data_IF_118762440844
#
_entry.id   IF_118762440844
#
_cell.length_a   1.000
_cell.length_b   1.000
_cell.length_c   1.000
_cell.angle_alpha   90.00
_cell.angle_beta   90.00
_cell.angle_gamma   90.00
#
_symmetry.space_group_name_H-M   'P 1'
#
loop_
_entity.id
_entity.type
_entity.pdbx_description
1 polymer ?
#
# COMPACT_ATOMS: atom_id res chain seq x y z
N UNK A 1 17.67 -28.78 20.26
CA UNK A 1 17.89 -27.01 20.08
C UNK A 1 18.48 -27.11 18.73
N UNK A 2 18.06 -27.10 17.25
CA UNK A 2 18.61 -27.12 16.18
C UNK A 2 19.57 -25.83 15.86
N UNK A 3 20.53 -25.64 15.77
CA UNK A 3 21.61 -24.74 15.36
C UNK A 3 21.70 -24.42 13.83
N UNK A 4 20.90 -23.12 13.66
CA UNK A 4 21.24 -22.83 12.33
C UNK A 4 22.23 -22.79 11.55
N UNK A 5 22.65 -23.75 10.26
CA UNK A 5 24.28 -23.23 9.66
C UNK A 5 24.98 -22.41 9.73
N UNK A 6 26.20 -21.82 10.49
CA UNK A 6 26.75 -20.51 10.20
C UNK A 6 26.43 -20.10 8.98
N UNK A 7 26.52 -20.93 7.59
CA UNK A 7 26.59 -20.13 6.54
C UNK A 7 25.24 -19.48 5.96
N UNK A 8 24.10 -19.68 6.87
CA UNK A 8 22.99 -19.61 6.80
C UNK A 8 22.26 -17.64 6.73
N UNK A 9 22.90 -17.59 7.69
CA UNK A 9 22.82 -16.01 8.21
C UNK A 9 23.68 -15.28 7.89
N UNK A 10 25.05 -15.75 7.16
CA UNK A 10 25.72 -14.90 6.51
C UNK A 10 25.24 -14.36 4.92
N UNK A 11 24.77 -15.40 4.34
CA UNK A 11 24.22 -15.48 3.28
C UNK A 11 22.87 -14.33 3.15
N UNK A 12 22.13 -14.74 3.90
CA UNK A 12 21.18 -13.62 4.32
C UNK A 12 20.88 -12.25 4.57
N UNK A 13 22.53 -12.26 5.12
CA UNK A 13 22.75 -10.89 5.99
C UNK A 13 23.71 -10.06 4.44
N UNK A 14 24.20 -11.02 3.12
CA UNK A 14 24.87 -9.86 2.29
C UNK A 14 24.04 -10.18 1.22
N UNK A 15 23.00 -10.44 1.23
CA UNK A 15 21.70 -10.04 -0.05
C UNK A 15 21.32 -8.33 0.39
N UNK A 16 21.51 -7.86 1.44
CA UNK A 16 21.55 -6.38 1.51
C UNK A 16 22.44 -5.90 0.96
N UNK A 17 23.80 -6.32 0.48
CA UNK A 17 24.47 -5.30 0.06
C UNK A 17 24.43 -5.85 -1.90
N UNK A 18 24.07 -5.03 -2.40
CA UNK A 18 23.95 -4.83 -3.74
C UNK A 18 24.21 -5.74 -5.01
N UNK A 19 23.49 -6.42 -5.03
CA UNK A 19 23.10 -7.25 -6.35
C UNK A 19 22.74 -6.14 -7.10
N UNK A 20 23.62 -6.00 -7.92
CA UNK A 20 23.55 -5.05 -9.79
C UNK A 20 22.57 -6.04 -10.53
N UNK A 21 21.44 -5.61 -11.14
CA UNK A 21 21.24 -5.51 -12.09
C UNK A 21 20.70 -7.01 -12.40
N UNK A 22 19.21 -7.14 -12.27
CA UNK A 22 18.14 -7.02 -13.19
C UNK A 22 17.50 -5.95 -12.89
N UNK A 23 17.31 -5.61 -13.93
CA UNK A 23 16.13 -3.98 -14.18
C UNK A 23 15.06 -4.77 -14.11
N UNK A 24 14.16 -4.21 -12.51
CA UNK A 24 12.79 -4.53 -12.40
C UNK A 24 12.55 -3.72 -13.73
N UNK A 25 11.92 -4.71 -14.66
CA UNK A 25 10.78 -3.98 -15.68
C UNK A 25 10.13 -2.56 -14.95
N UNK A 26 10.75 -2.02 -15.35
CA UNK A 26 10.00 -0.65 -14.64
C UNK A 26 8.48 -0.98 -15.52
N UNK A 27 7.55 -1.05 -14.03
CA UNK A 27 5.94 -1.37 -14.43
C UNK A 27 6.20 0.46 -14.79
N UNK A 28 6.27 0.75 -16.02
CA UNK A 28 5.54 1.85 -16.46
C UNK A 28 3.89 1.56 -16.46
N UNK A 29 3.42 2.68 -15.22
CA UNK A 29 2.19 3.36 -15.39
C UNK A 29 1.74 3.49 -16.82
N UNK A 30 0.81 2.98 -17.25
CA UNK A 30 0.14 3.13 -18.40
C UNK A 30 -0.05 4.85 -18.25
N UNK A 31 0.08 5.67 -19.43
CA UNK A 31 -0.57 6.38 -19.32
C UNK A 31 -1.84 7.09 -18.83
N UNK A 32 -1.77 8.05 -17.80
CA UNK A 32 -2.67 8.04 -17.08
C UNK A 32 -3.56 10.07 -17.58
N UNK A 33 -4.60 9.21 -18.00
CA UNK A 33 -5.81 10.65 -18.61
C UNK A 33 -5.65 11.20 -17.58
N UNK A 34 -6.39 12.41 -18.44
CA UNK A 34 -6.23 14.04 -16.96
C UNK A 34 -7.51 13.73 -16.05
N UNK A 35 -8.39 12.40 -16.70
CA UNK A 35 -9.70 12.58 -15.92
C UNK A 35 -9.38 11.62 -14.62
N UNK A 36 -8.58 10.41 -14.86
CA UNK A 36 -8.02 9.61 -13.97
C UNK A 36 -7.05 10.16 -13.13
N UNK A 37 -6.40 10.77 -13.57
CA UNK A 37 -5.50 12.36 -12.91
C UNK A 37 -6.47 12.89 -11.59
N UNK A 38 -7.78 13.20 -12.16
CA UNK A 38 -8.38 14.14 -11.72
C UNK A 38 -9.23 13.16 -10.19
N UNK A 39 -9.67 11.85 -10.84
CA UNK A 39 -10.12 10.76 -9.68
C UNK A 39 -9.20 10.56 -8.81
N UNK A 40 -7.99 9.99 -8.91
CA UNK A 40 -6.51 9.93 -8.19
C UNK A 40 -6.91 11.39 -7.07
N UNK A 41 -6.70 12.55 -7.77
CA UNK A 41 -6.53 13.59 -7.26
C UNK A 41 -7.67 13.52 -5.68
N UNK A 42 -8.84 13.54 -6.04
CA UNK A 42 -9.66 13.56 -5.37
C UNK A 42 -10.14 12.75 -4.11
N UNK A 43 -9.85 11.41 -4.83
CA UNK A 43 -9.98 9.82 -3.78
C UNK A 43 -8.97 10.50 -2.46
N UNK A 44 -7.72 10.64 -2.99
CA UNK A 44 -6.78 10.88 -2.10
C UNK A 44 -6.89 12.08 -1.30
N UNK A 45 -7.26 13.47 -1.91
CA UNK A 45 -7.75 14.54 -1.04
C UNK A 45 -9.34 14.16 0.17
N UNK A 46 -9.65 12.76 0.07
CA UNK A 46 -11.00 12.49 0.65
C UNK A 46 -10.58 11.77 1.67
N UNK A 47 -9.62 10.48 1.61
CA UNK A 47 -9.20 10.28 2.51
C UNK A 47 -8.23 11.16 3.69
N UNK A 48 -7.32 12.04 2.67
CA UNK A 48 -6.45 12.79 3.73
C UNK A 48 -7.49 13.43 4.57
N UNK A 49 -8.53 14.38 4.07
CA UNK A 49 -9.79 15.14 4.33
C UNK A 49 -10.42 14.13 5.62
N UNK A 50 -10.94 13.60 5.69
CA UNK A 50 -11.32 12.29 6.72
C UNK A 50 -10.37 12.25 7.78
N UNK A 51 -9.02 11.62 7.19
CA UNK A 51 -7.72 11.55 8.34
C UNK A 51 -7.64 13.11 9.56
N UNK A 52 -7.78 13.89 9.11
CA UNK A 52 -7.04 15.11 9.92
C UNK A 52 -8.41 15.77 10.58
N UNK A 53 -9.79 15.45 10.68
CA UNK A 53 -10.70 15.65 11.11
C UNK A 53 -10.70 15.18 13.12
N UNK A 54 -11.31 16.30 13.42
CA UNK A 54 -11.59 16.37 15.01
C UNK A 54 -12.16 14.59 15.37
N UNK A 55 -13.11 14.03 14.58
CA UNK A 55 -13.49 12.95 15.23
C UNK A 55 -12.93 11.77 15.28
N UNK A 56 -11.78 11.82 13.21
CA UNK A 56 -10.79 10.97 13.59
C UNK A 56 -9.83 10.48 14.64
N UNK A 57 -9.11 12.02 15.01
CA UNK A 57 -8.46 12.00 16.20
C UNK A 57 -8.68 11.60 17.37
N UNK A 58 -9.99 11.98 17.65
CA UNK A 58 -11.23 11.63 19.09
C UNK A 58 -10.95 9.83 18.76
N UNK A 59 -10.91 9.19 17.85
CA UNK A 59 -11.11 7.89 17.77
C UNK A 59 -9.64 7.03 18.07
N UNK A 60 -8.48 7.98 17.02
CA UNK A 60 -7.38 7.45 17.35
C UNK A 60 -6.59 7.88 18.77
N UNK A 61 -7.52 8.69 19.66
CA UNK A 61 -7.20 8.84 20.76
C UNK A 61 -7.93 7.81 21.45
N UNK A 62 -8.52 6.91 21.78
CA UNK A 62 -9.06 5.69 22.61
C UNK A 62 -8.67 4.75 21.49
N UNK A 63 -8.47 4.62 20.03
CA UNK A 63 -8.16 2.93 19.47
C UNK A 63 -6.81 3.42 19.06
N UNK A 64 -6.02 2.06 18.69
CA UNK A 64 -4.56 2.39 18.00
C UNK A 64 -4.60 2.53 16.85
N UNK A 65 -5.92 2.30 15.83
CA UNK A 65 -6.17 2.13 14.64
C UNK A 65 -7.55 1.90 13.94
N UNK A 66 -7.67 2.64 12.93
CA UNK A 66 -9.34 2.37 11.95
C UNK A 66 -8.80 1.88 10.73
N UNK A 67 -9.27 1.21 10.47
CA UNK A 67 -9.50 0.04 9.72
C UNK A 67 -9.97 0.74 8.09
N UNK A 68 -9.53 1.08 7.14
CA UNK A 68 -10.19 2.36 6.08
C UNK A 68 -10.19 1.20 4.78
N UNK A 69 -9.42 0.47 4.14
CA UNK A 69 -9.13 0.08 3.00
C UNK A 69 -8.99 -1.21 3.26
N UNK A 70 -9.46 -2.27 2.26
CA UNK A 70 -8.65 -3.47 1.89
C UNK A 70 -8.57 -3.57 0.53
N UNK A 71 -7.60 -3.61 -0.07
CA UNK A 71 -7.17 -3.61 -1.84
C UNK A 71 -6.54 -5.04 -2.28
N UNK A 72 -7.56 -6.01 -2.63
CA UNK A 72 -7.28 -7.21 -3.57
C UNK A 72 -6.56 -6.91 -5.27
N UNK A 73 -5.17 -6.73 -5.15
CA UNK A 73 -4.96 -7.10 -6.41
C UNK A 73 -4.47 -8.28 -7.01
N UNK A 74 -4.26 -8.59 -8.16
CA UNK A 74 -3.58 -9.88 -8.72
C UNK A 74 -2.74 -10.56 -8.07
N UNK A 75 -1.44 -10.17 -8.08
CA UNK A 75 -0.48 -10.48 -6.77
C UNK A 75 -0.14 -9.52 -5.93
N UNK A 76 -1.39 -8.79 -5.53
CA UNK A 76 -0.96 -7.72 -4.00
C UNK A 76 -1.96 -7.57 -3.16
N UNK A 77 -1.86 -8.06 -2.06
CA UNK A 77 -3.54 -7.29 -1.03
C UNK A 77 -2.33 -6.31 -0.34
N UNK A 78 -3.04 -5.44 -0.09
CA UNK A 78 -2.91 -4.13 0.62
C UNK A 78 -4.22 -3.81 1.75
N UNK A 79 -4.19 -3.32 2.99
CA UNK A 79 -4.52 -3.02 4.21
C UNK A 79 -3.83 -1.48 3.99
N UNK A 80 -4.78 -0.24 3.99
CA UNK A 80 -4.54 1.08 4.58
C UNK A 80 -5.49 1.45 5.76
N UNK A 81 -4.99 2.00 6.87
CA UNK A 81 -5.57 2.25 8.26
C UNK A 81 -4.97 3.66 8.69
N UNK A 82 -6.19 4.14 9.29
CA UNK A 82 -5.48 5.49 10.00
C UNK A 82 -4.91 5.49 11.63
N UNK A 83 -4.17 6.03 11.89
CA UNK A 83 -3.28 5.32 12.75
C UNK A 83 -2.54 6.61 13.77
N UNK A 84 -2.43 7.03 14.63
CA UNK A 84 -2.10 8.09 15.47
C UNK A 84 -0.61 8.63 14.50
N UNK A 85 0.51 7.72 13.71
CA UNK A 85 1.22 8.09 13.30
C UNK A 85 1.36 8.76 11.55
N UNK A 86 0.08 8.91 11.06
CA UNK A 86 -0.67 8.58 9.98
C UNK A 86 -1.88 7.92 9.19
N UNK A 87 -1.68 7.92 7.64
CA UNK A 87 -2.14 6.68 7.06
C UNK A 87 -0.91 5.31 6.64
N UNK A 88 -1.33 4.74 7.52
CA UNK A 88 -0.47 3.29 7.14
C UNK A 88 -1.04 2.35 6.12
N UNK A 89 0.14 1.81 5.37
CA UNK A 89 -0.14 0.89 4.33
C UNK A 89 0.71 -0.36 4.88
N UNK A 90 -0.28 -1.38 5.09
CA UNK A 90 0.36 -2.88 4.93
C UNK A 90 0.17 -3.30 3.66
N UNK A 91 1.49 -4.32 3.58
CA UNK A 91 1.03 -5.25 2.12
C UNK A 91 1.46 -6.24 2.18
N UNK A 92 1.30 -7.17 1.23
CA UNK A 92 2.08 -8.64 1.04
C UNK A 92 1.55 -8.48 -0.25
N UNK A 93 2.82 -8.50 -0.94
CA UNK A 93 3.17 -8.46 -2.83
C UNK A 93 3.46 -10.17 -2.31
N UNK A 94 2.77 -11.30 -3.57
CA UNK A 94 3.56 -12.69 -4.29
C UNK A 94 4.53 -12.31 -4.84
N UNK A 95 5.59 -12.70 -4.77
CA UNK A 95 6.63 -12.73 -5.54
C UNK A 95 7.34 -13.91 -6.33
N UNK A 96 5.74 -14.72 -6.27
CA UNK A 96 5.99 -16.05 -7.09
C UNK A 96 7.06 -17.26 -6.61
N UNK A 97 6.97 -18.17 -7.72
CA UNK A 97 7.70 -19.35 -7.31
C UNK A 97 9.04 -19.14 -7.12
N UNK A 98 9.87 -19.63 -6.27
CA UNK A 98 11.65 -19.87 -5.86
C UNK A 98 11.41 -21.24 -5.97
N UNK A 99 12.37 -21.48 -6.99
CA UNK A 99 13.21 -22.59 -7.63
C UNK A 99 13.98 -23.11 -6.55
N UNK A 100 14.97 -22.49 -6.01
CA UNK A 100 15.81 -22.26 -5.05
C UNK A 100 15.30 -22.93 -3.71
N UNK A 101 14.31 -22.72 -3.50
CA UNK A 101 13.36 -23.32 -2.17
C UNK A 101 12.31 -23.93 -2.65
N UNK A 102 12.36 -25.38 -3.32
CA UNK A 102 12.01 -26.39 -3.96
C UNK A 102 10.22 -26.05 -4.44
N UNK A 103 10.17 -24.74 -4.90
CA UNK A 103 8.84 -24.22 -5.31
C UNK A 103 8.11 -23.62 -4.99
N UNK A 104 8.43 -22.72 -3.84
CA UNK A 104 8.05 -22.76 -2.66
C UNK A 104 7.48 -20.91 -2.79
N UNK A 105 6.13 -20.59 -2.86
CA UNK A 105 5.86 -19.62 -2.97
C UNK A 105 6.41 -18.57 -1.95
N UNK A 106 6.70 -17.44 -2.48
CA UNK A 106 7.32 -16.53 -1.69
C UNK A 106 6.99 -14.89 -1.41
N UNK A 107 6.33 -14.67 -0.30
CA UNK A 107 5.59 -13.50 -0.23
C UNK A 107 6.52 -12.28 0.61
N UNK A 108 6.77 -11.19 -0.07
CA UNK A 108 7.29 -9.77 0.65
C UNK A 108 6.07 -8.86 1.49
N UNK A 109 6.12 -8.80 2.19
CA UNK A 109 4.94 -8.12 3.56
C UNK A 109 6.03 -6.99 3.85
N UNK A 110 5.76 -5.99 4.26
CA UNK A 110 6.04 -4.80 5.21
C UNK A 110 5.04 -3.63 5.12
N UNK A 111 5.38 -2.44 5.70
CA UNK A 111 4.45 -1.69 6.35
C UNK A 111 5.12 -0.01 6.58
N UNK A 112 4.36 0.50 5.71
CA UNK A 112 4.92 1.97 5.50
C UNK A 112 3.90 3.19 5.85
N UNK A 113 4.20 4.15 6.54
CA UNK A 113 3.29 5.81 6.56
C UNK A 113 3.43 6.14 5.24
N UNK A 114 2.42 6.47 4.41
CA UNK A 114 1.70 6.68 3.29
C UNK A 114 1.60 8.38 3.05
N UNK A 115 1.37 9.17 3.93
CA UNK A 115 1.43 10.13 4.40
C UNK A 115 1.80 11.37 3.35
N UNK A 116 3.15 11.22 3.17
CA UNK A 116 3.52 12.06 1.76
C UNK A 116 2.93 11.99 0.15
N UNK A 117 2.25 10.99 0.18
CA UNK A 117 1.53 10.82 -1.15
C UNK A 117 0.22 11.56 -0.76
N UNK A 118 -0.50 11.72 0.36
CA UNK A 118 -1.98 12.35 0.13
C UNK A 118 -1.48 14.14 0.65
N UNK A 119 -0.31 14.43 0.54
CA UNK A 119 0.59 15.58 0.42
C UNK A 119 -0.26 16.39 -0.86
N UNK A 120 -0.74 17.65 -1.26
CA UNK A 120 -1.18 18.04 -2.79
C UNK A 120 -0.05 18.26 -3.66
N UNK A 121 -0.44 18.00 -4.66
CA UNK A 121 0.04 18.24 -6.03
C UNK A 121 1.72 17.26 -6.08
N UNK A 122 2.14 17.67 -4.81
CA UNK A 122 3.63 16.99 -5.02
C UNK A 122 3.85 15.26 -4.66
N UNK A 123 2.62 15.44 -3.54
CA UNK A 123 3.09 13.88 -3.31
C UNK A 123 2.16 12.87 -4.44
N UNK A 124 1.31 13.28 -4.69
CA UNK A 124 0.69 12.35 -6.55
C UNK A 124 1.75 12.30 -7.24
N UNK A 125 2.34 13.09 -7.73
CA UNK A 125 3.81 12.83 -8.53
C UNK A 125 4.90 11.92 -7.86
N UNK A 126 5.03 12.09 -7.03
CA UNK A 126 6.08 11.09 -6.09
C UNK A 126 5.54 9.36 -6.04
N UNK A 127 4.01 9.60 -5.73
CA UNK A 127 2.98 7.91 -6.24
C UNK A 127 3.16 7.95 -7.31
N UNK A 128 3.25 8.55 -8.22
CA UNK A 128 2.92 8.20 -9.59
C UNK A 128 4.19 7.75 -10.30
N UNK A 129 5.13 8.08 -10.08
CA UNK A 129 6.73 8.10 -10.27
C UNK A 129 7.51 6.94 -9.16
N UNK A 130 6.69 5.77 -8.49
CA UNK A 130 6.95 5.25 -7.34
C UNK A 130 7.45 4.37 -8.45
N UNK A 131 8.74 3.25 -7.46
CA UNK A 131 8.89 2.16 -8.09
C UNK A 131 8.51 0.93 -7.31
N UNK A 132 7.41 1.04 -6.05
CA UNK A 132 7.04 -0.11 -5.45
C UNK A 132 5.77 -0.55 -5.93
N UNK A 133 5.79 -2.05 -6.04
CA UNK A 133 4.83 -2.43 -6.89
C UNK A 133 3.24 -2.46 -6.05
N UNK A 134 3.16 -2.49 -4.75
CA UNK A 134 2.49 -2.20 -4.08
C UNK A 134 1.58 -1.03 -3.87
N UNK A 135 2.44 0.11 -3.96
CA UNK A 135 1.71 1.57 -4.26
C UNK A 135 1.23 1.77 -5.83
N UNK A 136 1.93 0.94 -6.75
CA UNK A 136 1.08 1.34 -8.04
C UNK A 136 -0.19 0.78 -8.33
N UNK A 137 -0.26 -0.79 -7.06
CA UNK A 137 -1.63 -0.79 -7.36
C UNK A 137 -2.51 -0.56 -6.51
N UNK A 138 -2.24 0.24 -5.53
CA UNK A 138 -2.97 0.79 -4.94
C UNK A 138 -3.66 2.24 -5.83
N UNK A 139 -2.76 2.42 -6.92
CA UNK A 139 -2.76 4.16 -7.74
C UNK A 139 -4.08 3.24 -8.59
N UNK A 140 -3.39 2.34 -9.29
CA UNK A 140 -4.43 1.80 -9.98
C UNK A 140 -5.95 2.02 -9.91
N UNK A 141 -5.81 0.94 -8.95
CA UNK A 141 -7.58 1.26 -7.91
C UNK A 141 -8.51 2.39 -8.17
N UNK A 142 -7.60 3.31 -7.11
CA UNK A 142 -7.75 4.49 -6.49
C UNK A 142 -8.49 5.31 -7.99
N UNK A 143 -7.29 4.86 -9.11
CA UNK A 143 -7.83 5.58 -10.48
C UNK A 143 -9.21 4.76 -10.95
N UNK A 144 -9.57 3.76 -10.81
CA UNK A 144 -10.67 2.67 -11.42
C UNK A 144 -11.70 3.25 -10.73
N UNK A 145 -11.73 3.37 -8.90
CA UNK A 145 -12.61 3.22 -8.65
C UNK A 145 -13.26 5.20 -7.77
N UNK A 146 -14.13 5.62 -7.22
CA UNK A 146 -14.18 6.95 -6.81
C UNK A 146 -14.60 6.55 -5.81
N UNK A 147 -14.27 7.09 -4.31
CA UNK A 147 -13.98 6.75 -3.02
C UNK A 147 -15.24 7.82 -2.89
N UNK A 148 -16.22 7.82 -2.45
CA UNK A 148 -17.48 8.55 -2.33
C UNK A 148 -16.87 8.87 -0.31
N UNK A 149 -17.03 9.95 0.06
CA UNK A 149 -16.85 10.26 1.72
C UNK A 149 -17.78 9.49 2.23
N UNK A 150 -18.82 9.91 1.93
CA UNK A 150 -20.44 9.18 2.93
C UNK A 150 -19.53 7.37 3.10
N UNK A 151 -19.30 7.04 2.05
CA UNK A 151 -19.18 5.72 2.03
C UNK A 151 -18.08 5.39 2.72
N UNK A 152 -17.16 5.99 3.35
CA UNK A 152 -15.47 6.04 4.09
C UNK A 152 -16.34 6.20 5.40
N UNK A 153 -17.13 7.26 5.99
CA UNK A 153 -18.05 7.37 6.85
C UNK A 153 -18.36 6.25 7.51
N UNK A 154 -19.69 5.56 6.39
CA UNK A 154 -20.74 4.96 6.79
C UNK A 154 -19.50 3.73 7.22
N UNK A 155 -18.45 3.31 6.52
CA UNK A 155 -17.61 2.28 6.92
C UNK A 155 -17.13 2.08 8.38
N UNK A 156 -16.51 3.26 8.63
CA UNK A 156 -15.81 3.81 9.86
C UNK A 156 -16.82 3.61 11.00
N UNK A 157 -18.19 4.36 10.98
CA UNK A 157 -19.17 3.96 11.84
C UNK A 157 -19.21 3.00 11.93
N UNK A 158 -19.86 1.73 10.94
CA UNK A 158 -20.07 -0.11 11.58
C UNK A 158 -18.63 -0.52 11.80
N UNK A 159 -17.16 -0.14 11.80
CA UNK A 159 -16.54 -0.89 11.97
C UNK A 159 -15.76 -1.44 11.09
N UNK A 160 -16.52 -1.44 9.75
CA UNK A 160 -16.04 -1.84 8.34
C UNK A 160 -14.71 -1.48 7.78
N UNK A 161 -14.29 -2.13 6.72
CA UNK A 161 -13.12 -1.87 6.02
C UNK A 161 -14.10 -1.60 4.10
N UNK A 162 -13.46 -1.09 3.94
CA UNK A 162 -14.08 -0.85 2.37
C UNK A 162 -13.45 -1.91 1.56
N UNK A 163 -13.75 -2.66 0.56
CA UNK A 163 -12.95 -3.93 0.22
C UNK A 163 -13.38 -3.49 -1.35
N UNK A 164 -12.00 -3.19 -2.02
CA UNK A 164 -11.85 -2.81 -3.03
C UNK A 164 -10.88 -4.17 -4.15
N UNK A 165 -11.35 -4.50 -5.06
CA UNK A 165 -10.72 -5.64 -5.69
C UNK A 165 -10.26 -5.02 -7.26
N UNK A 166 -9.34 -5.71 -7.89
CA UNK A 166 -9.28 -5.49 -9.33
C UNK A 166 -10.40 -6.90 -9.76
N UNK A 167 -11.26 -6.60 -10.83
CA UNK A 167 -11.94 -7.73 -11.58
C UNK A 167 -10.85 -8.15 -12.37
#
# INVERSE_FOLDING_TARGET
MVKAPEKFLDKYMSRGKGVAGKKASRVQMREVSEEELARLKQNLQTVWGIYCTPEIKEILSKKQDVKLLTIDGINVCLNIDFTNKGILMEYELDMGDRKELAGARVYKQDRIIINRYFTPERGIEELLKTTNDALHAMVDILIDRELSESNIWNAIEKGEQIHLSTI
#
